data_IF_390553368264
#
_entry.id   IF_390553368264
#
_cell.length_a   1.000
_cell.length_b   1.000
_cell.length_c   1.000
_cell.angle_alpha   90.00
_cell.angle_beta   90.00
_cell.angle_gamma   90.00
#
_symmetry.space_group_name_H-M   'P 1'
#
loop_
_entity.id
_entity.type
_entity.pdbx_description
1 polymer ?
#
# COMPACT_ATOMS: atom_id res chain seq x y z
N UNK A 1 -15.85 -6.57 7.97
CA UNK A 1 -14.45 -6.93 7.64
C UNK A 1 -13.84 -7.85 8.41
N UNK A 2 -13.39 -9.20 8.43
CA UNK A 2 -12.92 -10.13 10.02
C UNK A 2 -11.50 -9.04 10.22
N UNK A 3 -11.21 -9.85 11.83
CA UNK A 3 -9.97 -9.00 12.23
C UNK A 3 -8.53 -9.73 11.78
N UNK A 4 -8.88 -11.06 10.72
CA UNK A 4 -8.11 -11.46 10.19
C UNK A 4 -6.91 -10.52 9.05
N UNK A 5 -7.22 -9.13 8.89
CA UNK A 5 -7.06 -8.48 7.91
C UNK A 5 -6.04 -7.29 8.33
N UNK A 6 -6.72 -7.26 10.12
CA UNK A 6 -6.37 -6.11 10.98
C UNK A 6 -4.77 -5.86 10.77
N UNK A 7 -4.16 -6.66 10.92
CA UNK A 7 -2.63 -6.82 11.33
C UNK A 7 -1.72 -6.63 9.66
N UNK A 8 -2.49 -6.74 8.31
CA UNK A 8 -1.99 -6.61 7.45
C UNK A 8 -1.47 -5.43 6.73
N UNK A 9 -0.35 -4.93 5.89
CA UNK A 9 -0.14 -3.42 5.42
C UNK A 9 -1.31 -3.50 4.73
N UNK A 10 -2.17 -1.93 4.29
CA UNK A 10 -3.66 -1.91 3.60
C UNK A 10 -2.90 -1.59 2.38
N UNK A 11 -2.84 -2.17 1.43
CA UNK A 11 -2.70 -1.59 -0.45
C UNK A 11 -4.00 -0.67 -0.69
N UNK A 12 -4.39 0.44 -0.41
CA UNK A 12 -5.39 0.89 -0.65
C UNK A 12 -5.44 1.47 -2.52
N UNK A 13 -6.69 1.26 -3.30
CA UNK A 13 -7.12 1.40 -4.23
C UNK A 13 -8.46 2.53 -4.17
N UNK A 14 -7.99 3.80 -4.54
CA UNK A 14 -9.06 4.96 -4.92
C UNK A 14 -8.30 5.86 -6.11
N UNK A 15 -8.77 6.23 -7.08
CA UNK A 15 -8.50 7.39 -7.62
C UNK A 15 -9.28 8.63 -7.23
N UNK A 16 -8.65 9.21 -6.26
CA UNK A 16 -9.24 10.17 -5.78
C UNK A 16 -7.74 11.51 -5.43
N UNK A 17 -7.45 12.68 -5.01
CA UNK A 17 -6.60 13.56 -4.85
C UNK A 17 -5.81 13.42 -3.58
N UNK A 18 -7.02 12.77 -2.33
CA UNK A 18 -6.35 12.46 -1.62
C UNK A 18 -6.83 10.98 -1.22
N UNK A 19 -6.01 10.17 -0.30
CA UNK A 19 -6.24 8.86 0.13
C UNK A 19 -7.46 8.86 1.26
N UNK A 20 -8.54 8.40 0.91
CA UNK A 20 -9.46 7.92 2.52
C UNK A 20 -9.16 6.59 2.73
N UNK A 21 -8.32 5.75 3.66
CA UNK A 21 -8.88 4.88 4.37
C UNK A 21 -9.85 4.46 5.24
N UNK A 22 -10.17 2.95 5.40
CA UNK A 22 -11.05 2.70 5.97
C UNK A 22 -10.80 3.25 7.31
N UNK A 23 -11.76 3.57 8.61
CA UNK A 23 -11.36 3.77 9.75
C UNK A 23 -10.83 3.11 10.65
N UNK A 24 -9.71 3.65 11.35
CA UNK A 24 -8.46 2.77 12.37
C UNK A 24 -7.44 2.42 11.59
N UNK A 25 -7.44 2.27 10.19
CA UNK A 25 -6.48 1.72 9.17
C UNK A 25 -6.00 3.01 8.43
N UNK A 26 -4.37 2.68 8.43
CA UNK A 26 -3.66 3.36 7.68
C UNK A 26 -3.06 2.59 6.37
N UNK A 27 -2.88 3.63 5.40
CA UNK A 27 -2.53 2.56 3.68
C UNK A 27 -0.92 2.37 3.90
N UNK A 28 -1.02 1.63 3.60
CA UNK A 28 0.95 1.39 3.05
C UNK A 28 1.05 1.60 1.74
N UNK A 29 0.44 1.48 0.57
CA UNK A 29 0.63 1.90 -0.45
C UNK A 29 -0.83 2.51 -0.89
N UNK A 30 -1.29 3.57 -1.93
CA UNK A 30 -2.04 3.70 -2.77
C UNK A 30 -1.80 4.51 -3.68
N UNK A 31 -2.82 3.17 -4.23
CA UNK A 31 -2.88 2.96 -5.72
C UNK A 31 -3.78 4.64 -6.09
N UNK A 32 -3.18 5.69 -6.64
CA UNK A 32 -3.86 6.42 -6.83
C UNK A 32 -4.50 6.61 -8.22
N UNK A 33 -4.46 6.11 -9.53
CA UNK A 33 -4.53 6.08 -10.68
C UNK A 33 -4.06 5.20 -11.36
N UNK A 34 -5.08 4.52 -12.49
CA UNK A 34 -4.78 3.53 -13.47
C UNK A 34 -4.57 3.98 -14.93
N UNK A 35 -4.47 5.53 -14.78
CA UNK A 35 -4.04 6.07 -16.27
C UNK A 35 -3.03 6.83 -15.75
N UNK A 36 -2.03 6.65 -15.16
CA UNK A 36 -0.63 7.08 -15.07
C UNK A 36 0.21 6.50 -16.72
N UNK A 37 1.15 7.31 -16.78
CA UNK A 37 2.15 7.60 -17.68
C UNK A 37 3.55 7.40 -17.35
N UNK A 38 4.34 6.49 -17.81
CA UNK A 38 5.87 6.34 -17.38
C UNK A 38 6.52 6.02 -18.45
N UNK A 39 7.78 7.01 -18.78
CA UNK A 39 8.82 6.99 -19.54
C UNK A 39 9.04 4.94 -19.52
N UNK A 40 8.99 4.47 -21.28
CA UNK A 40 9.57 3.07 -21.15
C UNK A 40 7.98 2.13 -21.05
N UNK A 41 6.80 2.66 -20.72
CA UNK A 41 5.80 1.57 -20.72
C UNK A 41 5.10 2.60 -21.72
N UNK A 42 4.49 1.83 -22.43
CA UNK A 42 3.30 1.68 -23.33
C UNK A 42 2.10 1.65 -22.95
N UNK A 43 1.48 2.73 -23.02
CA UNK A 43 -0.09 2.42 -22.61
C UNK A 43 -0.74 3.14 -20.87
N UNK A 44 -1.73 3.24 -20.88
CA UNK A 44 -1.94 3.43 -19.62
C UNK A 44 -1.73 2.51 -18.20
N UNK A 45 -0.71 3.01 -17.23
CA UNK A 45 -0.65 2.20 -15.77
C UNK A 45 -0.54 2.64 -14.91
N UNK A 46 -0.89 1.57 -13.81
CA UNK A 46 -0.92 1.78 -12.73
C UNK A 46 0.16 2.76 -11.89
N UNK A 47 -0.04 4.07 -11.01
CA UNK A 47 0.75 4.38 -10.23
C UNK A 47 0.21 4.52 -8.66
N UNK A 48 1.17 4.20 -8.00
CA UNK A 48 1.31 3.99 -6.60
C UNK A 48 2.23 4.73 -5.80
N UNK A 49 1.04 5.08 -4.40
CA UNK A 49 2.53 5.89 -3.46
C UNK A 49 2.53 5.01 -2.40
N UNK A 50 3.78 5.28 -1.82
CA UNK A 50 4.26 4.76 -0.91
C UNK A 50 4.14 5.49 0.15
N UNK A 51 3.75 4.94 1.67
CA UNK A 51 3.99 5.68 2.90
C UNK A 51 4.82 5.59 3.48
N UNK A 52 6.13 6.23 2.93
CA UNK A 52 7.44 6.13 3.77
C UNK A 52 8.94 6.61 2.59
N UNK A 53 9.92 6.58 2.69
CA UNK A 53 11.07 6.80 2.01
C UNK A 53 11.62 6.02 0.88
N UNK A 54 12.59 6.15 0.17
CA UNK A 54 13.34 4.94 -1.10
C UNK A 54 13.56 4.09 0.41
N UNK A 55 14.11 4.21 1.42
CA UNK A 55 15.38 3.42 2.72
C UNK A 55 13.94 2.46 2.94
N UNK A 56 12.99 2.91 3.29
CA UNK A 56 11.69 2.26 3.97
C UNK A 56 11.20 0.94 2.88
N UNK A 57 11.43 1.60 1.88
CA UNK A 57 11.18 1.04 0.86
C UNK A 57 11.94 -0.45 0.52
N UNK A 58 13.36 0.09 0.35
CA UNK A 58 14.74 -0.96 0.31
C UNK A 58 14.45 -2.17 1.21
N UNK A 59 13.82 -1.67 2.58
CA UNK A 59 13.62 -2.32 3.13
C UNK A 59 12.16 -3.43 3.65
N UNK A 60 11.20 -2.62 2.62
CA UNK A 60 10.04 -3.52 2.73
C UNK A 60 10.50 -4.95 1.65
N UNK A 61 10.59 -5.98 2.58
CA UNK A 61 10.99 -7.17 1.55
C UNK A 61 9.74 -8.55 2.24
N UNK A 62 9.85 -9.28 1.37
CA UNK A 62 8.93 -10.29 1.31
C UNK A 62 9.20 -11.17 2.74
N UNK A 63 9.90 -10.99 3.59
CA UNK A 63 9.93 -11.60 5.33
C UNK A 63 9.54 -10.82 6.14
N UNK A 64 8.96 -9.87 5.77
CA UNK A 64 8.21 -8.82 7.13
C UNK A 64 6.67 -9.31 7.19
N UNK A 65 6.76 -10.90 7.60
CA UNK A 65 6.00 -11.43 8.93
C UNK A 65 5.05 -10.43 9.08
N UNK A 66 3.73 -10.68 8.74
CA UNK A 66 2.42 -10.34 9.10
C UNK A 66 2.58 -10.27 11.06
N UNK A 67 3.11 -9.06 11.69
CA UNK A 67 3.47 -9.38 13.13
C UNK A 67 2.94 -10.77 13.95
N UNK A 68 3.80 -11.38 14.52
CA UNK A 68 3.79 -12.88 14.87
C UNK A 68 2.90 -12.77 16.02
N UNK A 69 1.32 -12.98 16.06
CA UNK A 69 0.95 -13.34 17.02
C UNK A 69 0.62 -14.39 18.33
N UNK A 70 2.12 -14.49 18.57
CA UNK A 70 2.64 -15.39 19.83
C UNK A 70 2.77 -14.36 20.70
N UNK A 71 2.33 -13.83 21.66
CA UNK A 71 2.83 -13.13 23.01
C UNK A 71 1.55 -13.35 24.05
N UNK A 72 1.64 -14.37 24.77
CA UNK A 72 0.94 -14.98 25.76
C UNK A 72 -0.57 -15.05 25.56
#
# INVERSE_FOLDING_TARGET
MGNEFATRPLWLVEYAATAHPPSGMEWLFWQHTQNGQVTGIDGAVDLDWFAGDAAALGDFDCNSEARDETAS
#
